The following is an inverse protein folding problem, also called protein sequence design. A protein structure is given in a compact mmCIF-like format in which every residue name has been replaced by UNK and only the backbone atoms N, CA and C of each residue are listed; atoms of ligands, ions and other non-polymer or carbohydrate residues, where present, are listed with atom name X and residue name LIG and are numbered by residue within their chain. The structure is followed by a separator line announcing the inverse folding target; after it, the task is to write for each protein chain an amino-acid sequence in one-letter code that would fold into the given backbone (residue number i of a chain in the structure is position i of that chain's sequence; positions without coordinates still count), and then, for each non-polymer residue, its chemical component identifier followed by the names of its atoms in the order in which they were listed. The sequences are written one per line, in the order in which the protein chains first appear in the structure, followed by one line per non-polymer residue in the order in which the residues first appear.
data_IF_849182023480
#
_entry.id   IF_849182023480
#
_cell.length_a   1.000
_cell.length_b   1.000
_cell.length_c   1.000
_cell.angle_alpha   90.00
_cell.angle_beta   90.00
_cell.angle_gamma   90.00
#
_symmetry.space_group_name_H-M   'P 1'
#
loop_
_entity.id
_entity.type
_entity.pdbx_description
1 polymer ?
#
# COMPACT_ATOMS: atom_id res chain seq x y z
N UNK A 1 -16.97 39.39 15.24
CA UNK A 1 -16.66 38.62 14.65
C UNK A 1 -15.21 38.09 14.07
N UNK A 2 -14.89 36.76 14.14
CA UNK A 2 -13.48 36.79 14.00
C UNK A 2 -13.08 36.41 12.43
N UNK A 3 -12.00 37.01 12.22
CA UNK A 3 -11.71 37.16 10.94
C UNK A 3 -10.86 36.20 10.28
N UNK A 4 -11.33 36.02 9.08
CA UNK A 4 -10.78 34.77 8.18
C UNK A 4 -9.78 34.79 8.24
N UNK A 5 -8.95 33.18 8.90
CA UNK A 5 -7.67 32.87 8.57
C UNK A 5 -7.03 33.15 7.09
N UNK A 6 -6.41 33.88 6.60
CA UNK A 6 -5.67 34.25 5.23
C UNK A 6 -4.46 33.21 5.39
N UNK A 7 -5.08 32.59 3.95
CA UNK A 7 -3.72 31.80 2.99
C UNK A 7 -3.11 30.94 3.73
N UNK A 8 -3.25 30.24 4.51
CA UNK A 8 -2.21 28.71 4.64
C UNK A 8 -2.10 28.62 3.37
N UNK A 9 -0.46 27.94 2.69
CA UNK A 9 0.11 27.76 1.55
C UNK A 9 -0.64 26.71 1.59
N UNK A 10 -1.60 26.26 0.63
CA UNK A 10 -2.27 25.53 -0.29
C UNK A 10 -1.60 24.35 -1.26
N UNK A 11 0.12 24.40 -0.88
CA UNK A 11 0.85 23.37 -1.58
C UNK A 11 0.67 22.52 -0.65
N UNK A 12 0.15 21.27 -1.90
CA UNK A 12 0.31 19.42 -1.43
C UNK A 12 1.48 19.27 -0.96
N UNK A 13 1.43 18.46 0.44
CA UNK A 13 2.69 17.70 0.97
C UNK A 13 3.36 17.13 0.01
N UNK A 14 4.63 17.19 -0.49
CA UNK A 14 5.23 16.75 -1.53
C UNK A 14 5.88 15.45 -0.80
N UNK A 15 6.29 15.00 0.19
CA UNK A 15 6.38 14.18 1.04
C UNK A 15 5.61 12.60 0.97
N UNK A 16 4.22 12.76 0.61
CA UNK A 16 3.54 11.94 0.58
C UNK A 16 3.43 11.58 -0.55
N UNK A 17 4.08 12.21 -1.53
CA UNK A 17 3.63 11.47 -3.09
C UNK A 17 5.68 10.74 -3.12
N UNK A 18 6.62 11.39 -2.56
CA UNK A 18 8.13 10.52 -3.03
C UNK A 18 7.58 9.71 -2.10
N UNK A 19 7.22 9.37 -0.59
CA UNK A 19 7.57 8.08 -0.15
C UNK A 19 6.51 7.21 -0.60
N UNK A 20 5.37 7.56 -1.12
CA UNK A 20 4.43 6.48 -1.88
C UNK A 20 5.25 6.27 -2.92
N UNK A 21 5.84 6.50 -4.33
CA UNK A 21 6.77 6.25 -4.80
C UNK A 21 7.92 5.88 -4.53
N UNK A 22 8.36 5.95 -3.32
CA UNK A 22 9.43 5.01 -2.91
C UNK A 22 8.99 3.78 -2.19
N UNK A 23 7.85 4.19 -1.83
CA UNK A 23 7.51 2.38 -1.51
C UNK A 23 7.18 1.69 -2.58
N UNK A 24 6.47 2.30 -3.85
CA UNK A 24 6.35 1.04 -5.14
C UNK A 24 7.55 0.74 -6.21
N UNK A 25 8.49 1.72 -5.81
CA UNK A 25 9.78 0.98 -6.64
C UNK A 25 10.24 -0.13 -5.24
N UNK A 26 10.29 -0.08 -3.97
CA UNK A 26 11.05 -0.96 -3.03
C UNK A 26 10.12 -1.94 -3.20
N UNK A 27 8.66 -1.89 -3.00
CA UNK A 27 8.00 -3.14 -3.14
C UNK A 27 8.05 -4.17 -4.71
N UNK A 28 7.89 -3.15 -5.68
CA UNK A 28 8.71 -3.84 -7.11
C UNK A 28 9.77 -4.64 -7.00
N UNK A 29 10.99 -4.05 -6.31
CA UNK A 29 12.39 -4.72 -6.36
C UNK A 29 11.77 -5.88 -5.25
N UNK A 30 11.46 -5.92 -4.26
CA UNK A 30 10.76 -7.06 -3.36
C UNK A 30 10.45 -8.41 -4.18
N UNK A 31 9.90 -8.32 -5.23
CA UNK A 31 8.73 -8.96 -5.79
C UNK A 31 9.25 -9.80 -7.14
N UNK A 32 10.66 -9.16 -7.21
CA UNK A 32 11.94 -9.64 -8.11
C UNK A 32 12.34 -11.15 -7.39
N UNK A 33 12.03 -12.49 -7.43
CA UNK A 33 12.15 -13.94 -7.48
C UNK A 33 13.84 -13.73 -7.74
N UNK A 34 14.70 -14.25 -6.81
CA UNK A 34 15.68 -14.77 -6.97
C UNK A 34 16.99 -13.58 -6.61
N UNK A 35 16.27 -12.25 -6.32
CA UNK A 35 17.21 -10.56 -6.26
C UNK A 35 17.77 -10.87 -4.93
N UNK A 36 19.17 -10.66 -5.06
CA UNK A 36 19.82 -10.72 -3.90
C UNK A 36 19.85 -9.69 -2.49
N UNK A 37 18.99 -8.29 -3.46
CA UNK A 37 18.65 -6.84 -2.81
C UNK A 37 17.72 -7.38 -2.29
N UNK A 38 16.80 -8.30 -2.00
CA UNK A 38 15.90 -8.86 -1.06
C UNK A 38 16.03 -9.17 0.29
N UNK A 39 17.54 -9.58 0.38
CA UNK A 39 17.86 -9.67 1.55
C UNK A 39 18.37 -8.52 2.48
N UNK A 40 19.04 -7.59 1.77
CA UNK A 40 18.75 -6.12 2.31
C UNK A 40 17.86 -5.16 2.71
N UNK A 41 16.33 -5.65 1.72
CA UNK A 41 14.96 -4.74 1.89
C UNK A 41 14.74 -4.75 2.86
N UNK A 42 13.82 -4.18 3.58
CA UNK A 42 12.70 -3.92 4.87
C UNK A 42 11.89 -5.03 4.64
N UNK A 43 11.34 -5.86 3.91
CA UNK A 43 10.81 -7.26 3.81
C UNK A 43 11.08 -8.08 4.38
N UNK A 44 12.65 -8.69 4.08
CA UNK A 44 13.62 -9.53 5.00
C UNK A 44 13.92 -9.39 6.35
N UNK A 45 14.02 -7.76 6.50
CA UNK A 45 14.12 -7.91 7.99
C UNK A 45 12.79 -8.18 8.98
N UNK A 46 11.54 -8.33 8.52
CA UNK A 46 10.26 -8.88 8.72
C UNK A 46 9.46 -8.16 9.64
N UNK A 47 10.30 -7.07 10.11
CA UNK A 47 9.67 -6.44 11.59
C UNK A 47 8.29 -5.79 10.61
N UNK A 48 8.42 -4.47 10.13
CA UNK A 48 7.26 -4.15 8.62
C UNK A 48 7.87 -3.46 7.53
N UNK A 49 7.70 -3.26 6.40
CA UNK A 49 8.29 -3.08 5.15
C UNK A 49 7.18 -2.02 4.45
N UNK A 50 7.28 -1.87 2.83
CA UNK A 50 6.84 -0.43 2.58
C UNK A 50 5.15 -0.98 1.82
N UNK A 51 4.60 -1.82 2.51
CA UNK A 51 2.97 -2.40 1.84
C UNK A 51 2.59 -1.14 3.34
N UNK A 52 3.04 -1.55 4.54
CA UNK A 52 2.27 -0.51 5.39
C UNK A 52 2.50 0.84 5.20
N UNK A 53 3.66 1.35 4.60
CA UNK A 53 3.93 2.84 4.60
C UNK A 53 3.08 2.81 3.35
N UNK A 54 2.78 2.14 2.38
CA UNK A 54 2.34 2.55 1.37
C UNK A 54 0.53 2.42 1.48
N UNK A 55 -0.22 1.55 2.28
CA UNK A 55 -1.81 1.59 3.27
C UNK A 55 -1.86 2.95 3.57
N UNK A 56 -0.65 3.46 4.78
CA UNK A 56 -1.06 4.26 5.44
C UNK A 56 -1.04 5.52 4.76
N UNK A 57 -0.43 6.03 4.09
CA UNK A 57 -0.12 7.66 3.29
C UNK A 57 -1.52 7.17 2.21
N UNK A 58 -1.74 6.03 1.53
CA UNK A 58 -3.10 6.10 0.92
C UNK A 58 -4.15 6.36 2.05
N UNK A 59 -4.54 6.22 3.35
CA UNK A 59 -5.27 6.75 3.76
C UNK A 59 -5.46 8.04 4.46
N UNK A 60 -4.23 8.47 4.22
CA UNK A 60 -4.20 10.30 4.42
C UNK A 60 -4.42 10.81 3.39
N UNK A 61 -4.00 10.33 2.11
CA UNK A 61 -4.56 11.34 0.64
C UNK A 61 -5.76 10.65 0.60
N UNK A 62 -6.79 9.31 0.93
CA UNK A 62 -8.06 9.37 0.40
C UNK A 62 -9.05 9.78 1.46
N UNK A 63 -8.19 10.15 2.59
CA UNK A 63 -9.12 11.18 3.26
C UNK A 63 -9.45 12.83 3.07
N UNK A 64 -8.21 13.33 2.58
CA UNK A 64 -8.38 14.66 1.71
C UNK A 64 -9.10 14.71 0.91
N UNK A 65 -8.68 13.81 -0.33
CA UNK A 65 -9.35 13.62 -1.86
C UNK A 65 -10.73 13.57 -1.25
N UNK A 66 -11.38 12.66 -0.41
CA UNK A 66 -12.51 12.56 0.21
C UNK A 66 -13.38 13.63 0.73
N UNK A 67 -12.65 14.49 1.19
CA UNK A 67 -13.19 15.56 2.19
C UNK A 67 -13.86 16.66 1.25
N UNK A 68 -11.99 16.55 0.32
CA UNK A 68 -12.31 17.85 -0.91
C UNK A 68 -13.05 17.64 -2.06
N UNK A 69 -13.70 16.74 -2.42
CA UNK A 69 -14.23 16.40 -3.50
C UNK A 69 -16.20 16.34 -2.76
N UNK A 70 -15.95 15.97 -1.57
CA UNK A 70 -17.27 16.00 -0.52
C UNK A 70 -17.88 17.81 -0.45
N UNK A 71 -16.85 18.45 -0.35
CA UNK A 71 -17.36 19.87 0.13
C UNK A 71 -17.23 20.83 -1.29
N UNK A 72 -16.79 20.37 -2.14
CA UNK A 72 -16.96 20.56 -3.19
C UNK A 72 -18.38 20.44 -4.84
N UNK A 73 -18.69 19.25 -4.23
CA UNK A 73 -19.73 18.10 -5.37
C UNK A 73 -20.71 17.91 -4.47
N UNK A 74 -20.60 17.36 -3.07
CA UNK A 74 -21.15 16.70 -2.26
C UNK A 74 -21.29 15.84 -1.75
N UNK A 75 -21.47 15.01 -0.27
CA UNK A 75 -21.22 13.83 0.05
C UNK A 75 -21.75 12.47 -0.01
N UNK A 76 -22.82 12.75 -1.23
CA UNK A 76 -23.11 11.41 -2.39
C UNK A 76 -22.44 11.14 -3.47
N UNK A 77 -21.69 12.69 -4.28
CA UNK A 77 -21.09 12.35 -5.30
C UNK A 77 -19.41 11.95 -5.06
N UNK A 78 -19.02 12.29 -3.72
CA UNK A 78 -17.77 11.77 -3.43
C UNK A 78 -17.85 10.38 -3.02
N UNK A 79 -19.51 10.09 -2.45
CA UNK A 79 -19.36 8.46 -2.26
C UNK A 79 -19.17 7.65 -3.48
N UNK A 80 -20.24 7.85 -4.23
CA UNK A 80 -20.69 7.24 -5.34
C UNK A 80 -18.85 7.29 -6.29
N UNK A 81 -17.76 8.10 -6.21
CA UNK A 81 -16.94 8.31 -6.64
C UNK A 81 -15.91 7.33 -6.16
N UNK A 82 -16.01 7.23 -5.08
CA UNK A 82 -14.89 5.74 -4.16
C UNK A 82 -15.23 4.75 -4.08
N UNK A 83 -16.35 4.51 -4.24
CA UNK A 83 -17.11 3.57 -4.71
C UNK A 83 -17.00 2.72 -6.32
N UNK A 84 -17.15 4.08 -6.98
CA UNK A 84 -16.51 3.19 -8.84
C UNK A 84 -15.14 3.40 -8.76
N UNK A 85 -14.79 3.74 -7.91
CA UNK A 85 -12.68 4.26 -7.90
C UNK A 85 -12.53 2.40 -6.89
N UNK A 86 -13.66 1.94 -6.08
CA UNK A 86 -13.23 0.71 -5.61
C UNK A 86 -13.19 -0.17 -6.29
N UNK A 87 -14.58 0.04 -7.21
CA UNK A 87 -15.17 -1.23 -8.90
C UNK A 87 -13.55 -1.34 -9.44
N UNK A 88 -13.34 0.01 -10.04
CA UNK A 88 -12.39 0.13 -11.47
C UNK A 88 -10.85 -0.79 -10.77
N UNK A 89 -10.56 -0.41 -9.26
CA UNK A 89 -9.80 -1.31 -9.09
C UNK A 89 -9.88 -2.66 -8.82
N UNK A 90 -11.14 -2.99 -8.62
CA UNK A 90 -11.10 -4.38 -8.37
C UNK A 90 -11.31 -4.94 -10.11
N UNK A 91 -11.86 -4.26 -10.97
CA UNK A 91 -11.46 -4.63 -12.38
C UNK A 91 -10.67 -4.87 -13.13
N UNK A 92 -9.62 -3.80 -12.74
CA UNK A 92 -7.95 -3.70 -12.89
C UNK A 92 -7.09 -5.02 -11.72
N UNK A 93 -7.74 -5.42 -11.03
CA UNK A 93 -6.97 -6.43 -10.02
C UNK A 93 -7.60 -7.68 -11.18
N UNK A 94 -8.58 -7.95 -11.83
CA UNK A 94 -9.02 -9.05 -12.34
C UNK A 94 -8.29 -9.12 -13.47
N UNK A 95 -7.87 -8.19 -14.44
CA UNK A 95 -7.21 -8.43 -15.69
C UNK A 95 -5.42 -8.59 -15.50
N UNK A 96 -4.78 -7.29 -14.66
CA UNK A 96 -3.66 -7.08 -14.23
C UNK A 96 -3.32 -8.82 -13.86
N UNK A 97 -4.05 -9.00 -12.51
CA UNK A 97 -4.01 -10.66 -11.83
C UNK A 97 -4.07 -12.01 -12.91
N UNK A 98 -5.29 -11.78 -14.00
CA UNK A 98 -4.74 -13.07 -15.03
C UNK A 98 -4.02 -12.61 -15.99
N UNK A 99 -3.31 -11.17 -16.13
CA UNK A 99 -2.12 -11.14 -17.09
C UNK A 99 -0.62 -11.72 -16.43
N UNK A 100 -0.63 -11.62 -15.30
CA UNK A 100 0.05 -11.76 -14.25
C UNK A 100 0.59 -13.02 -14.12
N UNK A 101 -0.66 -14.26 -13.88
CA UNK A 101 -0.68 -15.41 -14.28
C UNK A 101 -0.11 -16.37 -15.05
N UNK A 102 -0.71 -15.52 -16.60
CA UNK A 102 -0.43 -16.02 -17.90
C UNK A 102 1.11 -15.97 -17.82
N UNK A 103 1.44 -14.32 -17.73
CA UNK A 103 3.16 -14.37 -18.39
C UNK A 103 4.05 -15.28 -16.88
N UNK A 104 3.28 -15.98 -16.34
CA UNK A 104 4.11 -16.27 -14.81
C UNK A 104 4.05 -17.92 -15.85
N UNK A 105 2.47 -18.75 -16.28
CA UNK A 105 2.58 -20.11 -17.60
C UNK A 105 3.70 -19.93 -18.01
N UNK A 106 3.26 -18.62 -18.77
CA UNK A 106 4.71 -18.68 -19.75
C UNK A 106 5.83 -18.79 -19.99
N UNK A 107 6.16 -17.55 -19.36
CA UNK A 107 7.73 -18.44 -18.50
C UNK A 107 8.26 -19.42 -17.98
N UNK A 108 7.86 -20.08 -17.55
CA UNK A 108 8.22 -21.49 -16.81
C UNK A 108 9.03 -21.13 -15.84
N UNK A 109 8.56 -20.29 -14.62
CA UNK A 109 9.35 -20.49 -13.61
C UNK A 109 8.63 -20.99 -12.79
N UNK A 110 9.12 -22.39 -12.38
CA UNK A 110 8.57 -23.45 -11.36
C UNK A 110 9.00 -22.83 -9.82
N UNK A 111 10.31 -21.92 -9.81
CA UNK A 111 10.22 -21.70 -8.43
C UNK A 111 9.17 -20.57 -8.02
N UNK A 112 8.41 -19.18 -9.10
CA UNK A 112 7.41 -18.66 -8.84
C UNK A 112 6.24 -19.53 -8.46
N UNK A 113 6.41 -20.77 -8.97
CA UNK A 113 4.70 -21.98 -8.70
C UNK A 113 4.70 -22.43 -7.32
N UNK A 114 6.33 -22.49 -7.03
CA UNK A 114 6.98 -23.58 -5.78
C UNK A 114 6.11 -22.50 -4.29
N UNK A 115 7.09 -21.35 -4.92
CA UNK A 115 6.95 -20.42 -3.83
C UNK A 115 5.05 -20.07 -3.48
N UNK A 116 4.02 -20.10 -4.49
CA UNK A 116 2.64 -19.27 -4.08
C UNK A 116 1.94 -20.50 -4.07
N UNK A 117 2.55 -21.93 -3.80
CA UNK A 117 1.55 -23.17 -4.09
C UNK A 117 0.11 -23.12 -5.03
N UNK A 118 0.81 -22.52 -6.45
CA UNK A 118 -0.06 -22.15 -6.61
C UNK A 118 -0.03 -23.02 -7.74
N UNK A 119 -1.20 -24.06 -7.58
CA UNK A 119 -1.03 -25.85 -8.22
C UNK A 119 -2.32 -24.83 -9.60
N UNK A 120 -3.26 -23.67 -9.08
CA UNK A 120 -3.95 -23.04 -9.84
C UNK A 120 -3.27 -22.67 -11.22
N UNK A 121 -2.40 -22.26 -11.39
CA UNK A 121 -1.88 -21.45 -12.88
C UNK A 121 -1.75 -22.40 -14.37
N UNK A 122 -1.86 -23.74 -13.59
CA UNK A 122 -1.57 -25.53 -14.49
C UNK A 122 -3.67 -25.27 -15.02
N UNK A 123 -4.53 -24.78 -14.13
CA UNK A 123 -6.14 -24.95 -14.59
C UNK A 123 -6.13 -24.13 -15.72
N UNK A 124 -7.44 -25.12 -16.59
CA UNK A 124 -7.58 -24.31 -18.12
C UNK A 124 -8.22 -22.65 -17.98
N UNK A 125 -7.87 -21.39 -19.12
CA UNK A 125 -8.22 -20.67 -18.46
C UNK A 125 -9.33 -19.72 -18.35
N UNK A 126 -10.07 -20.76 -18.70
CA UNK A 126 -11.57 -19.79 -18.31
C UNK A 126 -11.84 -20.05 -16.67
N UNK A 127 -11.21 -21.15 -16.30
CA UNK A 127 -11.47 -21.95 -14.29
C UNK A 127 -10.55 -20.54 -13.85
N UNK A 128 -9.28 -20.18 -14.20
CA UNK A 128 -8.08 -19.48 -13.88
C UNK A 128 -9.14 -17.82 -13.45
N UNK A 129 -9.25 -17.69 -15.05
CA UNK A 129 -9.74 -16.29 -14.44
C UNK A 129 -11.07 -16.58 -13.80
N UNK A 130 -12.22 -17.07 -13.75
CA UNK A 130 -13.45 -17.29 -12.71
C UNK A 130 -12.45 -17.30 -11.28
N UNK A 131 -11.43 -18.37 -10.77
CA UNK A 131 -10.97 -17.72 -9.53
C UNK A 131 -10.22 -16.79 -9.23
N UNK A 132 -9.49 -16.21 -10.18
CA UNK A 132 -9.18 -14.58 -10.15
C UNK A 132 -10.06 -13.69 -9.67
N UNK A 133 -11.27 -13.64 -10.68
CA UNK A 133 -12.61 -12.70 -10.49
C UNK A 133 -12.70 -13.03 -9.03
N UNK A 134 -13.21 -14.36 -8.79
CA UNK A 134 -13.97 -14.82 -7.12
C UNK A 134 -12.69 -14.51 -5.89
N UNK A 135 -11.35 -13.73 -6.38
CA UNK A 135 -10.89 -13.79 -5.03
C UNK A 135 -10.61 -15.07 -4.27
N UNK A 136 -10.66 -16.25 -5.38
CA UNK A 136 -10.14 -17.27 -5.27
C UNK A 136 -8.73 -17.78 -5.30
N UNK A 137 -8.02 -16.83 -6.38
CA UNK A 137 -6.70 -17.22 -6.06
C UNK A 137 -5.85 -16.05 -5.74
N UNK A 138 -4.91 -16.94 -5.25
CA UNK A 138 -3.82 -15.47 -4.78
C UNK A 138 -2.54 -14.90 -6.16
N UNK A 139 -2.68 -13.79 -6.19
CA UNK A 139 -1.99 -13.49 -7.52
C UNK A 139 -0.83 -12.48 -6.45
N UNK A 140 0.27 -12.98 -5.99
CA UNK A 140 1.71 -12.19 -5.18
C UNK A 140 1.20 -11.40 -4.86
N UNK A 141 2.01 -9.62 -5.31
CA UNK A 141 2.12 -8.91 -5.44
C UNK A 141 0.28 -8.02 -5.11
N UNK A 142 -0.10 -8.15 -6.25
CA UNK A 142 -1.28 -7.79 -6.57
C UNK A 142 -2.36 -7.94 -5.62
N UNK A 143 -2.42 -8.75 -4.58
CA UNK A 143 -3.34 -9.18 -3.11
C UNK A 143 -3.25 -8.18 -2.62
N UNK A 144 -2.95 -6.69 -2.79
CA UNK A 144 -3.28 -5.00 -2.40
C UNK A 144 -4.09 -4.81 -2.81
N UNK A 145 -4.45 -4.79 -4.03
CA UNK A 145 -5.89 -4.30 -4.65
C UNK A 145 -6.96 -4.75 -4.29
N UNK A 146 -7.25 -5.47 -3.65
CA UNK A 146 -8.43 -6.33 -3.30
C UNK A 146 -8.89 -5.51 -1.72
N UNK A 147 -7.33 -5.40 -0.89
CA UNK A 147 -7.23 -4.83 0.21
C UNK A 147 -7.98 -3.27 -0.22
N UNK A 148 -7.71 -2.37 -1.23
CA UNK A 148 -7.82 -1.12 -1.43
C UNK A 148 -8.94 -1.07 -1.68
N UNK A 149 -9.71 -1.50 -2.57
CA UNK A 149 -11.35 -2.30 -2.79
C UNK A 149 -12.08 -1.74 -1.70
N UNK A 150 -11.66 -2.58 -0.26
CA UNK A 150 -11.98 -2.78 0.62
C UNK A 150 -12.33 -1.64 1.34
N UNK A 151 -10.75 -0.62 1.70
CA UNK A 151 -10.12 0.76 2.04
C UNK A 151 -11.17 1.64 1.65
N UNK A 152 -11.47 1.86 0.15
CA UNK A 152 -11.92 2.94 -0.22
C UNK A 152 -13.34 2.64 0.06
N UNK A 153 -14.30 1.05 0.22
CA UNK A 153 -15.58 1.18 0.28
C UNK A 153 -16.12 1.77 1.77
N UNK A 154 -15.36 1.69 2.84
CA UNK A 154 -15.18 2.51 4.30
C UNK A 154 -14.52 3.39 4.34
N UNK A 155 -14.17 4.44 3.72
CA UNK A 155 -14.34 5.49 3.32
C UNK A 155 -15.15 6.58 3.82
N UNK A 156 -16.59 6.08 2.99
CA UNK A 156 -17.63 7.34 2.75
C UNK A 156 -18.56 6.93 4.55
N UNK A 157 -18.43 5.91 5.18
CA UNK A 157 -18.69 5.71 6.42
C UNK A 157 -17.94 5.83 7.51
N UNK A 158 -16.50 6.02 7.26
CA UNK A 158 -15.83 7.00 8.10
C UNK A 158 -16.11 8.62 8.19
N UNK A 159 -15.79 9.02 6.97
CA UNK A 159 -16.33 10.13 6.67
C UNK A 159 -17.45 10.75 7.49
N UNK A 160 -18.87 10.20 6.93
CA UNK A 160 -20.01 10.08 7.58
C UNK A 160 -19.92 10.47 9.12
N UNK A 161 -19.32 9.63 9.80
CA UNK A 161 -19.41 9.65 11.22
C UNK A 161 -18.62 10.41 11.69
N UNK A 162 -17.44 10.56 11.43
CA UNK A 162 -16.70 12.03 11.34
C UNK A 162 -17.88 13.34 11.68
N UNK A 163 -18.39 13.58 10.36
CA UNK A 163 -19.38 14.69 9.88
C UNK A 163 -20.31 14.72 11.00
N UNK A 164 -21.10 13.58 11.38
CA UNK A 164 -21.84 13.30 12.55
C UNK A 164 -21.69 13.54 14.41
N UNK A 165 -20.15 13.34 14.38
CA UNK A 165 -20.19 13.69 15.38
C UNK A 165 -18.94 14.99 15.72
N UNK A 166 -18.41 15.48 14.55
CA UNK A 166 -17.66 16.62 14.49
C UNK A 166 -16.15 16.29 14.97
N UNK A 167 -16.19 15.09 15.19
CA UNK A 167 -14.57 14.38 15.71
C UNK A 167 -14.15 13.38 15.22
N UNK A 168 -12.97 13.20 15.06
CA UNK A 168 -12.00 12.02 15.29
C UNK A 168 -11.90 10.58 16.11
N UNK A 169 -12.50 11.09 16.91
CA UNK A 169 -12.44 10.23 17.82
C UNK A 169 -13.93 8.78 17.42
N UNK A 170 -14.67 8.93 17.80
CA UNK A 170 -15.55 7.40 17.39
C UNK A 170 -15.15 6.97 15.98
N UNK A 171 -14.65 7.44 14.83
CA UNK A 171 -13.74 6.67 13.64
C UNK A 171 -12.58 6.33 13.93
N UNK A 172 -12.05 6.98 14.83
CA UNK A 172 -10.84 5.82 15.78
C UNK A 172 -11.23 4.92 16.20
N UNK A 173 -11.84 4.70 17.35
CA UNK A 173 -12.50 3.96 17.69
C UNK A 173 -12.97 2.69 17.32
N UNK A 174 -13.99 3.23 16.08
CA UNK A 174 -14.19 2.04 15.28
C UNK A 174 -12.85 0.94 14.76
N UNK A 175 -11.59 1.99 13.96
CA UNK A 175 -10.78 1.42 13.68
C UNK A 175 -10.05 1.04 14.66
N UNK A 176 -9.46 1.03 15.51
CA UNK A 176 -8.92 0.22 17.30
C UNK A 176 -9.91 -0.57 17.28
N UNK A 177 -11.49 -0.86 17.31
CA UNK A 177 -12.15 -1.98 18.22
C UNK A 177 -12.01 -2.92 16.22
N UNK A 178 -12.19 -2.74 15.04
CA UNK A 178 -12.08 -3.76 14.00
C UNK A 178 -10.36 -4.44 13.98
N UNK A 179 -9.44 -3.53 14.66
CA UNK A 179 -8.09 -4.46 14.87
C UNK A 179 -8.07 -5.04 15.94
N UNK A 180 -8.25 -4.76 16.90
CA UNK A 180 -8.65 -5.69 18.24
C UNK A 180 -9.70 -6.84 18.36
N UNK A 181 -10.58 -7.19 17.47
CA UNK A 181 -11.45 -7.89 17.16
C UNK A 181 -10.59 -8.95 16.30
N UNK A 182 -9.87 -8.38 15.18
CA UNK A 182 -9.04 -9.00 14.33
C UNK A 182 -8.36 -9.87 14.95
N UNK A 183 -7.38 -9.00 15.41
CA UNK A 183 -6.27 -9.96 16.87
C UNK A 183 -6.93 -10.72 17.73
N UNK A 184 -7.97 -10.76 17.95
CA UNK A 184 -8.25 -11.41 19.16
C UNK A 184 -8.94 -12.85 18.45
N UNK A 185 -9.37 -12.69 16.87
CA UNK A 185 -10.03 -13.94 16.35
C UNK A 185 -8.78 -14.39 15.73
N UNK A 186 -7.37 -14.31 15.32
CA UNK A 186 -6.23 -14.85 15.05
C UNK A 186 -5.75 -15.74 16.19
N UNK A 187 -5.74 -15.14 17.49
CA UNK A 187 -5.67 -15.93 18.56
C UNK A 187 -6.61 -17.03 19.28
N UNK A 188 -8.02 -17.12 18.82
CA UNK A 188 -8.91 -17.42 19.35
C UNK A 188 -9.92 -18.50 18.19
N UNK A 189 -10.07 -17.86 17.05
CA UNK A 189 -10.55 -19.06 15.38
C UNK A 189 -9.61 -18.78 14.82
N UNK A 190 -9.02 -20.30 14.32
CA UNK A 190 -9.01 -20.80 13.01
C UNK A 190 -9.35 -20.36 12.16
N UNK A 191 -9.35 -19.37 10.60
CA UNK A 191 -10.39 -18.80 9.89
C UNK A 191 -10.28 -20.37 8.83
N UNK A 192 -10.89 -20.59 8.07
CA UNK A 192 -11.31 -21.92 7.07
C UNK A 192 -9.82 -21.59 5.79
N UNK A 193 -9.31 -22.89 5.70
CA UNK A 193 -7.99 -22.26 5.06
C UNK A 193 -7.96 -21.92 3.50
N UNK A 194 -9.30 -22.22 3.11
CA UNK A 194 -10.08 -21.68 1.56
C UNK A 194 -10.33 -20.10 1.67
N UNK A 195 -9.55 -19.55 2.75
CA UNK A 195 -10.02 -17.98 2.86
C UNK A 195 -8.76 -17.53 2.85
N UNK A 196 -7.77 -17.84 3.88
CA UNK A 196 -6.25 -17.82 4.15
C UNK A 196 -5.92 -17.85 2.29
N UNK A 197 -6.23 -18.83 1.95
CA UNK A 197 -5.14 -19.11 0.79
C UNK A 197 -5.75 -18.00 -0.69
N UNK A 198 -6.39 -17.65 -0.51
CA UNK A 198 -6.84 -16.20 -1.43
C UNK A 198 -6.97 -15.08 -1.17
N UNK A 199 -6.85 -14.50 -0.34
CA UNK A 199 -6.79 -12.98 0.51
C UNK A 199 -5.33 -12.91 0.98
N UNK A 200 -4.49 -13.05 0.54
CA UNK A 200 -3.40 -13.12 1.49
C UNK A 200 -3.24 -11.68 2.97
N UNK A 201 -3.57 -10.61 2.17
CA UNK A 201 -3.87 -9.40 3.48
C UNK A 201 -5.05 -9.44 3.69
N UNK A 202 -5.44 -9.76 5.52
CA UNK A 202 -6.22 -9.91 6.11
C UNK A 202 -7.18 -8.81 6.03
N UNK A 203 -7.99 -8.12 5.10
CA UNK A 203 -8.32 -6.92 5.16
C UNK A 203 -8.94 -6.25 6.23
N UNK A 204 -9.57 -6.62 7.42
CA UNK A 204 -9.94 -6.23 8.72
C UNK A 204 -8.59 -5.06 9.38
N UNK A 205 -7.68 -6.23 10.02
CA UNK A 205 -6.54 -5.53 10.56
C UNK A 205 -5.80 -4.47 9.07
N UNK A 206 -5.49 -4.73 7.80
CA UNK A 206 -5.25 -3.44 7.17
C UNK A 206 -5.69 -2.58 6.84
N UNK A 207 -7.01 -2.63 6.65
CA UNK A 207 -8.22 -1.29 6.94
C UNK A 207 -7.66 -0.60 7.98
N UNK A 208 -7.30 -1.02 9.04
CA UNK A 208 -7.29 -0.25 10.20
C UNK A 208 -6.05 0.67 10.08
N UNK A 209 -5.30 0.47 9.99
CA UNK A 209 -4.19 1.45 9.02
C UNK A 209 -4.04 1.81 8.17
N UNK A 210 -5.27 1.84 7.49
CA UNK A 210 -5.07 2.79 6.75
C UNK A 210 -6.71 3.65 6.94
N UNK A 211 -7.18 3.23 7.67
CA UNK A 211 -8.29 4.26 8.85
C UNK A 211 -7.54 5.34 9.74
N UNK A 212 -6.13 4.73 10.13
CA UNK A 212 -5.39 5.10 11.01
C UNK A 212 -4.25 6.68 10.43
N UNK A 213 -4.55 6.25 8.98
CA UNK A 213 -3.77 6.99 8.26
C UNK A 213 -4.89 8.23 8.02
N UNK A 214 -6.26 7.88 7.61
CA UNK A 214 -6.80 9.07 7.47
C UNK A 214 -7.49 9.85 9.04
N UNK A 215 -6.76 8.92 10.21
CA UNK A 215 -7.12 9.93 11.18
C UNK A 215 -6.18 11.18 11.33
N UNK A 216 -4.66 10.23 11.37
CA UNK A 216 -3.24 11.08 11.09
C UNK A 216 -3.54 12.18 9.89
N UNK A 217 -3.79 11.71 8.82
CA UNK A 217 -4.06 13.08 7.87
C UNK A 217 -4.65 14.74 8.61
N UNK A 218 -5.78 14.24 9.33
CA UNK A 218 -6.55 15.18 9.79
C UNK A 218 -6.36 16.10 10.75
N UNK A 219 -5.12 15.31 12.08
CA UNK A 219 -4.59 16.01 13.23
C UNK A 219 -3.64 17.06 12.89
N UNK A 220 -3.71 17.79 13.59
CA UNK A 220 -2.37 19.34 13.75
C UNK A 220 -1.19 18.29 14.12
N UNK A 221 -0.30 18.61 13.26
CA UNK A 221 1.40 18.03 13.55
C UNK A 221 2.01 18.56 14.76
N UNK A 222 1.15 19.95 15.38
CA UNK A 222 1.65 20.39 16.59
C UNK A 222 1.29 19.04 18.17
N UNK A 223 0.13 18.36 17.76
CA UNK A 223 0.31 17.54 19.11
C UNK A 223 1.16 16.11 18.86
N UNK A 224 1.93 15.98 17.81
CA UNK A 224 3.22 15.14 17.89
C UNK A 224 4.67 15.78 17.86
N UNK A 225 4.54 16.67 18.47
CA UNK A 225 5.77 17.79 18.29
C UNK A 225 6.73 17.56 19.46
N UNK A 226 6.05 17.01 20.66
CA UNK A 226 6.66 16.61 22.04
C UNK A 226 7.74 15.56 21.96
N UNK A 227 8.74 15.90 22.48
CA UNK A 227 10.16 15.43 22.21
C UNK A 227 10.33 13.72 22.76
N UNK A 228 8.99 13.68 23.71
CA UNK A 228 8.71 12.21 24.58
C UNK A 228 8.48 10.87 23.04
N UNK A 229 7.64 11.45 22.22
CA UNK A 229 7.30 10.43 21.36
C UNK A 229 8.28 9.87 20.45
N UNK A 230 9.58 10.88 20.14
CA UNK A 230 11.07 10.42 20.02
C UNK A 230 11.31 9.45 20.33
N UNK A 231 11.28 9.60 21.63
CA UNK A 231 12.35 8.92 22.83
C UNK A 231 11.57 7.53 22.54
N UNK A 232 10.22 7.26 22.79
CA UNK A 232 9.31 6.33 22.65
C UNK A 232 9.31 5.68 21.24
N UNK A 233 9.45 6.09 20.43
CA UNK A 233 9.34 5.81 18.94
C UNK A 233 10.79 4.93 18.54
N UNK A 234 11.97 5.94 19.18
CA UNK A 234 13.28 4.83 19.11
C UNK A 234 13.57 3.77 20.17
N UNK A 235 12.64 3.88 21.11
CA UNK A 235 12.98 2.90 21.91
C UNK A 235 11.94 1.48 21.75
N UNK A 236 11.07 1.60 20.83
CA UNK A 236 10.03 0.86 20.04
C UNK A 236 11.20 -0.06 18.74
N UNK A 237 11.74 0.89 18.31
CA UNK A 237 12.48 0.58 16.91
C UNK A 237 14.12 -0.49 17.72
N UNK A 238 14.56 -0.27 19.03
CA UNK A 238 15.47 -0.53 19.38
C UNK A 238 15.19 -2.62 20.09
N UNK A 239 14.14 -1.65 20.75
CA UNK A 239 13.43 -3.30 21.22
C UNK A 239 12.50 -4.76 19.93
N UNK A 240 12.38 -3.69 18.86
CA UNK A 240 12.43 -4.94 17.98
C UNK A 240 12.94 -5.37 16.89
N UNK A 241 14.25 -4.55 17.09
CA UNK A 241 15.41 -4.82 16.87
C UNK A 241 16.20 -5.56 17.61
N UNK A 242 16.00 -5.46 18.77
CA UNK A 242 17.02 -6.50 19.75
C UNK A 242 16.05 -7.62 19.43
N UNK A 243 14.60 -8.19 19.68
CA UNK A 243 14.01 -9.28 19.25
C UNK A 243 13.94 -10.11 18.54
N UNK A 244 14.47 -9.43 17.44
CA UNK A 244 14.69 -9.98 16.25
C UNK A 244 15.77 -10.61 15.85
N UNK A 245 16.84 -9.92 16.68
CA UNK A 245 18.36 -10.18 16.41
C UNK A 245 18.75 -11.75 17.82
N UNK A 246 17.78 -11.70 18.65
CA UNK A 246 17.90 -12.85 19.69
C UNK A 246 16.59 -14.09 18.90
N UNK A 247 16.29 -14.10 17.69
CA UNK A 247 15.33 -15.00 17.05
C UNK A 247 14.42 -15.83 18.21
N UNK A 248 13.59 -14.80 18.78
CA UNK A 248 12.53 -14.91 19.98
C UNK A 248 11.50 -15.75 19.29
N UNK A 249 11.20 -16.84 19.22
CA UNK A 249 9.77 -18.04 18.41
C UNK A 249 8.49 -16.71 18.86
N UNK A 250 8.13 -16.42 20.03
CA UNK A 250 7.37 -15.52 20.20
C UNK A 250 6.70 -14.16 19.56
N UNK A 251 8.00 -14.18 18.60
CA UNK A 251 8.07 -12.99 17.95
C UNK A 251 7.31 -12.83 16.33
N UNK A 252 7.06 -14.61 16.02
CA UNK A 252 6.42 -14.65 14.76
C UNK A 252 4.84 -14.40 14.49
N UNK A 253 4.21 -14.60 15.81
CA UNK A 253 2.63 -14.45 15.72
C UNK A 253 2.48 -12.42 15.82
N UNK A 254 3.42 -11.87 16.84
CA UNK A 254 3.29 -10.50 16.58
C UNK A 254 3.77 -9.46 15.65
N UNK A 255 4.25 -10.41 14.37
CA UNK A 255 4.85 -9.98 12.97
C UNK A 255 4.08 -10.51 11.97
N UNK A 256 3.16 -11.08 12.16
CA UNK A 256 2.54 -11.86 10.90
C UNK A 256 2.32 -10.82 9.98
N UNK A 257 2.96 -11.18 8.98
CA UNK A 257 2.57 -9.20 7.88
C UNK A 257 0.42 -9.66 7.58
N UNK A 258 0.43 -10.96 7.04
CA UNK A 258 -1.32 -11.37 7.09
C UNK A 258 -1.69 -10.35 7.96
N UNK A 259 -1.90 -10.46 8.68
CA UNK A 259 -2.66 -10.28 10.44
C UNK A 259 -2.41 -9.07 10.98
N UNK A 260 -1.41 -8.23 9.77
CA UNK A 260 -0.90 -7.04 10.50
C UNK A 260 -0.85 -7.49 11.86
N UNK A 261 0.35 -7.88 12.59
CA UNK A 261 0.85 -8.47 13.68
C UNK A 261 1.09 -6.63 14.69
N UNK A 262 1.40 -7.18 16.19
CA UNK A 262 0.75 -5.79 16.97
C UNK A 262 2.39 -5.37 16.96
N UNK A 263 3.44 -6.10 16.87
CA UNK A 263 4.58 -6.02 16.61
C UNK A 263 4.70 -5.43 15.39
N UNK A 264 4.59 -5.57 14.22
CA UNK A 264 4.60 -5.07 12.98
C UNK A 264 3.84 -3.87 12.73
N UNK A 265 2.82 -3.64 13.49
CA UNK A 265 1.87 -2.53 13.26
C UNK A 265 2.80 -1.29 14.42
N UNK A 266 2.81 -1.88 15.32
CA UNK A 266 4.13 -0.82 16.58
C UNK A 266 5.51 -0.47 15.76
N UNK A 267 6.32 -1.43 15.77
CA UNK A 267 7.22 -0.71 14.73
C UNK A 267 6.84 -0.20 13.26
N UNK A 268 5.80 -0.08 12.60
CA UNK A 268 5.45 0.58 11.45
C UNK A 268 5.25 2.00 12.17
N UNK A 269 4.78 2.55 12.86
CA UNK A 269 3.75 3.10 13.63
C UNK A 269 4.72 4.36 14.30
N UNK A 270 6.09 3.40 15.30
CA UNK A 270 7.83 4.57 15.60
C UNK A 270 8.48 5.29 13.89
N UNK A 271 8.49 4.03 13.41
CA UNK A 271 8.96 4.44 11.79
C UNK A 271 8.35 5.45 11.30
N UNK A 272 7.11 5.55 11.26
CA UNK A 272 6.26 6.40 10.51
C UNK A 272 6.36 7.94 11.45
N UNK A 273 6.43 8.13 12.78
CA UNK A 273 7.14 9.31 14.00
C UNK A 273 7.94 9.84 13.35
N UNK A 274 9.16 8.82 13.54
CA UNK A 274 10.36 9.40 13.26
C UNK A 274 10.86 9.94 11.50
N UNK A 275 9.99 9.17 10.66
CA UNK A 275 10.25 10.14 9.34
C UNK A 275 9.45 11.48 9.07
N UNK A 276 7.71 11.11 9.47
CA UNK A 276 7.76 11.99 9.46
C UNK A 276 8.06 14.02 10.12
N UNK A 277 9.22 13.59 10.79
CA UNK A 277 9.61 15.11 11.67
C UNK A 277 11.09 14.93 10.65
N UNK A 278 11.82 14.23 10.48
CA UNK A 278 13.18 14.08 9.62
C UNK A 278 13.09 14.56 8.24
N UNK A 279 11.78 13.99 7.25
CA UNK A 279 12.19 13.90 6.45
C UNK A 279 11.42 15.58 5.99
N UNK A 280 11.91 16.69 4.76
CA UNK A 280 11.47 18.12 5.00
C UNK A 280 10.28 18.08 4.28
N UNK A 281 8.94 18.73 4.14
CA UNK A 281 7.62 19.51 3.93
C UNK A 281 7.96 19.32 2.00
N UNK A 282 8.43 20.52 1.57
CA UNK A 282 9.02 20.24 0.34
C UNK A 282 10.25 19.58 0.18
N UNK A 283 10.33 18.56 -1.07
CA UNK A 283 11.67 17.68 -1.43
C UNK A 283 12.09 18.61 -2.52
N UNK A 284 13.50 18.56 -2.28
CA UNK A 284 14.36 19.04 -3.37
C UNK A 284 13.99 18.28 -5.12
N UNK A 285 14.24 19.44 -5.82
CA UNK A 285 13.82 19.19 -7.22
C UNK A 285 14.07 18.00 -7.86
N UNK A 286 15.08 17.55 -7.77
CA UNK A 286 15.89 15.92 -8.35
C UNK A 286 15.16 14.90 -7.67
N UNK A 287 14.03 14.87 -6.86
CA UNK A 287 13.48 13.99 -6.59
C UNK A 287 12.15 13.88 -7.12
N UNK A 288 11.95 14.44 -8.11
CA UNK A 288 10.75 14.94 -9.02
C UNK A 288 9.90 13.80 -9.63
N UNK A 289 10.86 12.74 -10.09
CA UNK A 289 10.49 11.51 -10.76
C UNK A 289 10.21 10.57 -9.61
N UNK A 290 10.78 9.89 -8.53
CA UNK A 290 10.07 9.43 -7.57
C UNK A 290 8.58 9.94 -7.11
N UNK A 291 8.46 11.62 -7.48
CA UNK A 291 6.91 11.80 -6.76
C UNK A 291 6.31 11.72 -7.71
N UNK A 292 6.44 11.44 -8.87
CA UNK A 292 5.44 10.97 -10.61
C UNK A 292 5.24 9.50 -10.04
N UNK A 293 5.92 8.85 -9.79
CA UNK A 293 5.53 7.55 -9.40
C UNK A 293 4.44 7.43 -8.14
N UNK A 294 4.72 8.25 -7.32
CA UNK A 294 3.45 8.02 -6.19
C UNK A 294 2.32 8.95 -6.79
N UNK A 295 2.81 9.70 -7.49
CA UNK A 295 1.35 10.58 -8.33
C UNK A 295 0.55 9.58 -8.81
N UNK A 296 0.95 9.04 -9.93
CA UNK A 296 0.55 7.83 -10.94
C UNK A 296 0.46 6.71 -9.61
N UNK A 297 0.21 6.30 -8.59
CA UNK A 297 1.07 4.91 -8.01
C UNK A 297 0.12 3.80 -8.94
N UNK A 298 -1.16 3.76 -9.31
CA UNK A 298 -1.92 2.37 -10.20
C UNK A 298 -1.09 2.25 -11.22
N UNK A 299 -0.58 3.03 -11.84
CA UNK A 299 0.35 2.91 -13.20
C UNK A 299 1.48 2.12 -13.19
N UNK A 300 2.39 2.99 -12.40
CA UNK A 300 3.75 2.12 -11.67
C UNK A 300 3.27 1.01 -11.09
N UNK A 301 2.73 0.74 -9.79
CA UNK A 301 2.60 -0.61 -9.73
C UNK A 301 2.32 -1.63 -10.29
N UNK A 302 1.30 -1.31 -11.80
CA UNK A 302 1.06 -2.18 -12.24
C UNK A 302 2.46 -2.51 -13.10
N UNK A 303 2.76 -1.47 -13.86
CA UNK A 303 4.44 -1.72 -14.34
C UNK A 303 5.03 -1.95 -13.79
N UNK A 304 5.21 -2.04 -12.83
CA UNK A 304 6.02 -2.73 -11.87
C UNK A 304 6.33 -4.63 -11.56
N UNK A 305 4.35 -4.66 -11.69
CA UNK A 305 4.39 -5.70 -10.71
C UNK A 305 4.60 -6.67 -12.20
N UNK A 306 4.31 -6.58 -13.74
CA UNK A 306 4.95 -6.66 -14.51
C UNK A 306 6.22 -7.14 -14.65
N UNK A 307 6.86 -6.13 -14.60
CA UNK A 307 8.78 -6.02 -14.51
C UNK A 307 9.23 -7.10 -13.94
N UNK A 308 8.30 -7.20 -12.32
CA UNK A 308 8.67 -8.33 -11.63
C UNK A 308 9.09 -9.38 -11.76
N UNK A 309 7.68 -9.80 -12.59
CA UNK A 309 7.56 -11.41 -13.41
C UNK A 309 8.75 -11.67 -14.12
N UNK A 310 8.43 -10.78 -15.15
CA UNK A 310 9.71 -10.87 -16.87
C UNK A 310 11.08 -10.71 -15.99
N UNK A 311 11.59 -10.36 -15.06
CA UNK A 311 12.85 -9.86 -14.27
C UNK A 311 13.34 -11.43 -13.58
N UNK A 312 12.13 -11.44 -12.85
CA UNK A 312 12.36 -13.04 -11.81
C UNK A 312 12.41 -13.86 -13.10
N UNK A 313 11.93 -14.13 -13.80
CA UNK A 313 12.05 -15.31 -14.86
C UNK A 313 13.31 -15.02 -15.34
N UNK A 314 13.94 -14.39 -15.58
CA UNK A 314 15.22 -14.39 -15.92
C UNK A 314 16.29 -14.41 -14.64
N UNK A 315 15.99 -13.91 -13.49
CA UNK A 315 17.29 -14.09 -12.65
C UNK A 315 17.16 -16.09 -11.81
N UNK A 316 15.79 -16.64 -12.10
CA UNK A 316 15.35 -18.02 -11.79
C UNK A 316 16.19 -18.90 -12.63
N UNK A 317 16.58 -18.39 -14.17
CA UNK A 317 17.05 -19.53 -15.01
C UNK A 317 18.73 -19.68 -14.48
N UNK A 318 18.84 -20.48 -13.92
CA UNK A 318 20.36 -20.80 -13.19
C UNK A 318 21.00 -20.08 -12.67
N UNK A 319 22.14 -20.16 -12.30
CA UNK A 319 23.08 -19.12 -12.16
C UNK A 319 23.69 -17.92 -12.65
N UNK A 320 22.35 -16.95 -11.98
CA UNK A 320 22.48 -16.16 -12.48
C UNK A 320 23.28 -14.57 -12.02
N UNK A 321 24.63 -14.57 -12.57
CA UNK A 321 25.50 -13.65 -12.89
C UNK A 321 25.21 -12.02 -11.72
N UNK A 322 25.72 -11.21 -10.70
CA UNK A 322 25.69 -10.24 -10.19
C UNK A 322 25.38 -8.99 -11.33
N UNK A 323 26.08 -9.24 -12.47
CA UNK A 323 25.76 -7.94 -13.54
C UNK A 323 24.39 -8.40 -14.23
N UNK A 324 23.98 -9.23 -14.05
CA UNK A 324 21.98 -9.82 -15.07
C UNK A 324 21.26 -8.68 -13.43
N UNK A 325 21.65 -9.27 -12.04
CA UNK A 325 20.97 -8.51 -11.30
C UNK A 325 20.55 -7.44 -11.15
N UNK A 326 21.91 -6.44 -11.39
CA UNK A 326 22.19 -5.13 -11.23
C UNK A 326 21.32 -4.78 -12.33
N UNK A 327 21.55 -5.07 -13.51
CA UNK A 327 20.97 -4.63 -14.68
C UNK A 327 19.35 -4.46 -15.17
N UNK A 328 18.82 -5.97 -14.44
CA UNK A 328 17.44 -6.23 -13.67
C UNK A 328 16.69 -5.44 -13.16
N UNK A 329 17.32 -4.87 -11.79
CA UNK A 329 16.54 -4.26 -10.72
C UNK A 329 16.87 -2.68 -11.71
N UNK A 330 18.00 -2.33 -12.17
CA UNK A 330 18.03 -0.91 -12.93
C UNK A 330 17.24 -0.67 -13.57
N UNK A 331 16.64 -1.84 -13.95
CA UNK A 331 15.53 -1.64 -15.48
C UNK A 331 14.05 -1.63 -14.81
N UNK A 332 13.77 -2.11 -13.91
CA UNK A 332 12.73 -2.56 -12.74
C UNK A 332 12.67 -0.89 -12.46
N UNK A 333 13.29 -0.02 -11.84
CA UNK A 333 13.23 0.98 -11.32
C UNK A 333 13.15 2.23 -12.17
N UNK A 334 13.74 2.04 -13.63
CA UNK A 334 13.78 2.79 -14.85
C UNK A 334 12.47 3.00 -15.34
N UNK A 335 12.05 1.75 -15.56
CA UNK A 335 10.07 1.03 -15.55
C UNK A 335 9.36 2.09 -14.83
N UNK A 336 9.40 1.78 -14.07
CA UNK A 336 9.11 2.47 -12.62
C UNK A 336 9.12 3.92 -12.94
N UNK A 337 10.06 4.41 -12.98
CA UNK A 337 10.22 6.04 -12.91
C UNK A 337 9.94 6.64 -14.22
N UNK A 338 9.94 5.94 -15.64
CA UNK A 338 8.84 6.53 -16.57
C UNK A 338 7.64 6.32 -16.49
N UNK A 339 7.40 5.22 -16.13
CA UNK A 339 5.69 5.12 -16.43
C UNK A 339 5.32 6.21 -15.29
N UNK A 340 6.15 6.72 -14.07
CA UNK A 340 5.50 7.00 -12.98
C UNK A 340 5.80 8.69 -13.61
N UNK A 341 6.40 9.08 -14.53
CA UNK A 341 6.63 10.12 -15.30
C UNK A 341 5.92 10.43 -16.24
N UNK A 342 5.62 9.35 -17.59
CA UNK A 342 5.07 9.79 -18.96
C UNK A 342 3.56 10.40 -18.60
N UNK A 343 3.57 11.39 -18.93
CA UNK A 343 2.32 12.40 -19.13
C UNK A 343 1.65 11.81 -20.08
N UNK A 344 0.33 11.19 -19.41
CA UNK A 344 -0.76 10.50 -20.02
C UNK A 344 -1.13 11.67 -21.13
N UNK A 345 -1.66 10.60 -22.36
CA UNK A 345 -2.54 12.06 -23.32
C UNK A 345 -3.34 13.05 -22.98
N UNK A 346 -2.83 14.35 -22.53
CA UNK A 346 -4.12 15.12 -22.43
C UNK A 346 -5.75 14.30 -22.49
N UNK A 347 -5.84 13.90 -22.00
CA UNK A 347 -7.79 14.08 -22.16
C UNK A 347 -7.81 15.47 -22.66
N UNK A 348 -8.27 14.98 -24.37
CA UNK A 348 -8.43 16.29 -25.06
C UNK A 348 -9.32 17.43 -24.18
N UNK A 349 -9.34 18.50 -23.98
CA UNK A 349 -10.48 19.83 -24.08
C UNK A 349 -11.43 19.33 -24.23
N UNK A 350 -11.93 19.18 -22.89
CA UNK A 350 -13.62 19.68 -22.86
C UNK A 350 -13.67 21.19 -22.42
N UNK A 351 -13.85 22.18 -23.54
CA UNK A 351 -14.33 22.72 -23.93
C UNK A 351 -14.56 23.95 -22.32
N UNK A 352 -13.47 24.83 -22.24
CA UNK A 352 -14.06 26.34 -22.13
C UNK A 352 -14.95 26.85 -22.93
N UNK A 353 -16.32 27.32 -22.15
CA UNK A 353 -17.26 27.67 -22.32
C UNK A 353 -18.55 27.42 -21.25
N UNK A 354 -19.07 28.10 -20.11
CA UNK A 354 -19.47 29.60 -20.59
C UNK A 354 -18.66 30.31 -19.34
N UNK A 355 -17.75 31.64 -19.44
CA UNK A 355 -18.28 32.64 -18.87
C UNK A 355 -19.65 33.62 -19.46
N UNK A 356 -20.83 33.70 -18.92
CA UNK A 356 -21.23 34.97 -19.25
C UNK A 356 -22.04 34.79 -17.84
#
# INVERSE_FOLDING_TARGET
MPEPATSRDSRRDERIDFLRGLALIVITLDHIYGNWLTMVMPISLGLSDMAEVFVFLSGIVGGWSFARRSTRDGPWSATLHFWGRAIQLYLVYVVAGFLVLLLIRWTGTSQQLTLHRDTAILLPLDELLLRVAMLRQHVGHLSILPLYCCCLSCVPLWMWLRRRTQSVVPPTLLALALYLTAQWSVTSLPLPALVEAAIYYRPVPWMSLFLLGMVCGQLTPQRFAHPAWWGIALVIQATMLCWKLMDAPALALLLGKPNLGLGRMLHFLSLALLVSRLLPRQSHWYLSFIRGCGRRSLRTYLAGALAAVLISSLFTRGETSSLVQILGNGLAIAICLIVGNCSGVPASSESSSDVA
#
